data_IF_427272921032
#
_entry.id   IF_427272921032
#
_cell.length_a   1.000
_cell.length_b   1.000
_cell.length_c   1.000
_cell.angle_alpha   90.00
_cell.angle_beta   90.00
_cell.angle_gamma   90.00
#
_symmetry.space_group_name_H-M   'P 1'
#
loop_
_entity.id
_entity.type
_entity.pdbx_description
1 polymer ?
#
# COMPACT_ATOMS: atom_id res chain seq x y z
N UNK A 1 6.63 -17.16 57.53
CA UNK A 1 6.18 -16.12 56.56
C UNK A 1 6.49 -16.14 55.05
N UNK A 2 8.07 -15.64 54.75
CA UNK A 2 8.99 -15.55 53.91
C UNK A 2 8.83 -16.35 52.20
N UNK A 3 8.66 -17.81 52.86
CA UNK A 3 8.78 -19.09 52.07
C UNK A 3 7.75 -18.51 50.86
N UNK A 4 6.38 -18.33 51.29
CA UNK A 4 4.60 -18.06 50.68
C UNK A 4 4.93 -17.12 49.71
N UNK A 5 5.75 -15.43 50.36
CA UNK A 5 6.12 -14.69 49.27
C UNK A 5 7.12 -14.44 47.92
N UNK A 6 8.11 -15.51 48.89
CA UNK A 6 9.10 -15.66 47.70
C UNK A 6 8.62 -16.26 46.60
N UNK A 7 7.67 -17.57 46.76
CA UNK A 7 6.72 -18.63 45.78
C UNK A 7 5.56 -17.37 45.03
N UNK A 8 5.19 -16.41 45.52
CA UNK A 8 4.00 -15.81 44.98
C UNK A 8 4.62 -14.73 44.32
N UNK A 9 6.05 -14.33 44.26
CA UNK A 9 6.78 -13.19 43.77
C UNK A 9 7.70 -13.79 42.80
N UNK A 10 7.92 -14.97 42.63
CA UNK A 10 8.28 -15.68 41.72
C UNK A 10 7.01 -16.03 41.04
N UNK A 11 6.07 -16.51 40.56
CA UNK A 11 4.92 -16.34 40.27
C UNK A 11 4.44 -15.45 39.42
N UNK A 12 4.67 -14.14 40.07
CA UNK A 12 4.24 -12.92 39.16
C UNK A 12 5.32 -12.66 38.78
N UNK A 13 6.79 -12.48 38.68
CA UNK A 13 7.48 -12.53 37.92
C UNK A 13 7.13 -13.80 36.39
N UNK A 14 7.00 -14.79 36.79
CA UNK A 14 6.91 -15.51 35.49
C UNK A 14 5.89 -15.20 34.75
N UNK A 15 4.66 -15.07 35.46
CA UNK A 15 3.39 -14.38 34.58
C UNK A 15 3.52 -12.75 33.54
N UNK A 16 4.40 -12.07 33.97
CA UNK A 16 4.98 -10.98 33.59
C UNK A 16 6.01 -11.11 32.41
N UNK A 17 6.83 -12.05 32.45
CA UNK A 17 7.66 -12.42 31.67
C UNK A 17 6.38 -13.21 30.33
N UNK A 18 5.88 -13.84 30.58
CA UNK A 18 4.86 -14.62 29.96
C UNK A 18 4.35 -13.44 29.09
N UNK A 19 3.72 -12.91 29.84
CA UNK A 19 2.84 -11.88 29.11
C UNK A 19 3.72 -10.67 27.88
N UNK A 20 5.01 -10.79 28.42
CA UNK A 20 6.53 -10.00 27.08
C UNK A 20 6.13 -10.64 26.20
N UNK A 21 6.60 -11.57 26.69
CA UNK A 21 6.42 -13.04 25.56
C UNK A 21 5.32 -12.86 24.40
N UNK A 22 3.78 -12.91 25.23
CA UNK A 22 2.74 -12.92 23.99
C UNK A 22 2.56 -11.79 23.62
N UNK A 23 3.27 -10.52 24.35
CA UNK A 23 3.09 -9.13 23.03
C UNK A 23 4.30 -9.70 22.24
N UNK A 24 5.20 -9.66 22.69
CA UNK A 24 5.97 -9.73 21.51
C UNK A 24 5.48 -10.41 20.17
N UNK A 25 4.99 -11.57 20.91
CA UNK A 25 4.34 -12.84 19.30
C UNK A 25 3.33 -12.18 18.57
N UNK A 26 2.61 -11.41 19.38
CA UNK A 26 1.46 -11.01 18.75
C UNK A 26 1.88 -9.23 17.61
N UNK A 27 2.99 -8.98 18.37
CA UNK A 27 2.95 -7.61 17.63
C UNK A 27 4.10 -8.15 15.96
N UNK A 28 4.45 -9.21 16.05
CA UNK A 28 5.30 -9.72 15.46
C UNK A 28 4.48 -10.45 14.01
N UNK A 29 3.53 -11.38 14.41
CA UNK A 29 2.09 -11.11 13.90
C UNK A 29 1.24 -10.60 13.32
N UNK A 30 1.19 -9.30 13.57
CA UNK A 30 0.34 -8.28 13.19
C UNK A 30 1.43 -7.50 12.45
N UNK A 31 3.03 -7.42 12.50
CA UNK A 31 3.59 -6.92 11.67
C UNK A 31 3.93 -8.04 10.47
N UNK A 32 3.44 -9.33 10.14
CA UNK A 32 3.34 -10.02 8.75
C UNK A 32 2.17 -9.68 8.62
N UNK A 33 1.17 -9.66 9.02
CA UNK A 33 -0.33 -9.21 8.17
C UNK A 33 0.27 -8.20 7.62
N UNK A 34 0.53 -6.93 8.35
CA UNK A 34 0.66 -5.80 7.60
C UNK A 34 1.75 -5.70 6.12
N UNK A 35 2.65 -6.80 5.65
CA UNK A 35 3.64 -6.69 5.29
C UNK A 35 2.75 -7.32 4.10
N UNK A 36 1.61 -8.26 4.17
CA UNK A 36 0.92 -9.50 3.50
C UNK A 36 -0.02 -8.05 2.68
N UNK A 37 -0.80 -7.32 3.78
CA UNK A 37 -1.98 -6.48 3.09
C UNK A 37 -1.11 -5.42 1.94
N UNK A 38 0.00 -4.98 2.64
CA UNK A 38 0.98 -4.62 1.62
C UNK A 38 1.23 -5.09 0.26
N UNK A 39 1.44 -6.70 0.00
CA UNK A 39 1.65 -7.39 -0.75
C UNK A 39 0.71 -7.17 -1.91
N UNK A 40 -0.39 -7.74 -1.27
CA UNK A 40 -1.79 -7.69 -1.77
C UNK A 40 -2.45 -6.42 -2.31
N UNK A 41 -1.98 -5.08 -1.82
CA UNK A 41 -2.44 -3.68 -2.62
C UNK A 41 -1.39 -3.54 -3.83
N UNK A 42 0.01 -3.89 -3.65
CA UNK A 42 0.80 -4.10 -5.20
C UNK A 42 0.11 -4.75 -6.26
N UNK A 43 -0.15 -6.36 -5.60
CA UNK A 43 -0.52 -6.97 -6.69
C UNK A 43 -1.72 -6.00 -7.47
N UNK A 44 -2.86 -5.99 -6.74
CA UNK A 44 -4.30 -5.11 -7.26
C UNK A 44 -3.81 -3.86 -8.30
N UNK A 45 -2.65 -3.54 -7.56
CA UNK A 45 -2.08 -2.26 -8.62
C UNK A 45 -1.71 -2.25 -9.85
N UNK A 46 -0.70 -3.76 -9.82
CA UNK A 46 -1.04 -4.04 -11.04
C UNK A 46 -1.91 -4.57 -12.08
N UNK A 47 -2.89 -5.13 -11.43
CA UNK A 47 -4.07 -6.09 -12.35
C UNK A 47 -5.07 -4.76 -12.36
N UNK A 48 -4.60 -3.48 -11.89
CA UNK A 48 -5.54 -1.99 -12.41
C UNK A 48 -4.71 -1.40 -13.96
N UNK A 49 -3.21 -1.51 -13.89
CA UNK A 49 -2.55 -1.19 -14.50
C UNK A 49 -2.51 -2.18 -16.15
N UNK A 50 -2.67 -3.47 -15.89
CA UNK A 50 -3.40 -4.63 -16.93
C UNK A 50 -5.06 -4.10 -17.59
N UNK A 51 -5.80 -4.17 -16.62
CA UNK A 51 -7.24 -3.50 -17.04
C UNK A 51 -7.39 -2.41 -18.10
N UNK A 52 -5.94 -1.20 -17.70
CA UNK A 52 -5.82 -0.17 -18.79
C UNK A 52 -5.75 -0.48 -19.81
N UNK A 53 -4.29 -1.50 -20.16
CA UNK A 53 -3.71 -1.96 -21.14
C UNK A 53 -4.76 -3.17 -22.09
N UNK A 54 -5.57 -3.75 -21.49
CA UNK A 54 -6.55 -4.14 -22.36
C UNK A 54 -7.47 -3.48 -22.97
N UNK A 55 -8.07 -2.32 -22.21
CA UNK A 55 -9.17 -1.47 -22.02
C UNK A 55 -8.59 -0.68 -23.76
N UNK A 56 -7.09 0.03 -23.62
CA UNK A 56 -6.47 0.44 -24.65
C UNK A 56 -6.18 -0.64 -26.08
N UNK A 57 -6.18 -1.97 -25.78
CA UNK A 57 -6.32 -2.52 -26.88
C UNK A 57 -7.30 -3.22 -27.37
N UNK A 58 -8.80 -3.13 -26.97
CA UNK A 58 -9.80 -3.12 -27.09
C UNK A 58 -10.21 -2.20 -28.08
N UNK A 59 -9.63 -0.72 -27.56
CA UNK A 59 -10.27 0.45 -28.43
C UNK A 59 -9.96 0.36 -29.71
N UNK A 60 -8.31 0.24 -29.72
CA UNK A 60 -7.87 0.13 -31.19
C UNK A 60 -8.36 -1.57 -31.98
N UNK A 61 -9.02 -2.09 -31.13
CA UNK A 61 -9.75 -3.55 -32.02
C UNK A 61 -10.90 -2.92 -32.34
N UNK A 62 -11.55 -2.21 -31.88
CA UNK A 62 -13.12 -1.84 -32.27
C UNK A 62 -13.10 -0.84 -33.28
N UNK A 63 -12.62 0.15 -33.15
CA UNK A 63 -12.09 1.35 -33.98
C UNK A 63 -11.09 1.27 -35.31
N UNK A 64 -10.07 1.14 -35.08
CA UNK A 64 -9.10 0.95 -36.01
C UNK A 64 -8.85 2.45 -35.79
N UNK A 65 -7.87 2.66 -36.84
CA UNK A 65 -7.13 3.72 -37.47
C UNK A 65 -8.63 4.96 -37.69
N UNK A 66 -9.71 4.64 -38.53
CA UNK A 66 -10.62 4.83 -39.08
C UNK A 66 -11.84 6.10 -38.57
N UNK A 67 -12.31 5.73 -37.28
CA UNK A 67 -13.48 7.08 -36.83
C UNK A 67 -13.33 7.51 -35.42
N UNK A 68 -12.61 8.44 -35.72
CA UNK A 68 -12.23 9.18 -34.89
C UNK A 68 -13.14 10.56 -35.42
N UNK A 69 -14.25 11.12 -34.63
CA UNK A 69 -15.20 12.25 -35.44
C UNK A 69 -14.43 13.54 -35.08
N UNK A 70 -13.78 14.23 -36.06
CA UNK A 70 -12.71 15.30 -36.37
C UNK A 70 -12.98 16.49 -35.44
N UNK A 71 -14.64 16.79 -34.56
CA UNK A 71 -14.92 17.41 -33.96
C UNK A 71 -14.74 17.93 -33.01
N UNK A 72 -14.24 17.01 -31.87
CA UNK A 72 -14.16 17.06 -30.32
C UNK A 72 -12.67 17.04 -29.54
N UNK A 73 -11.75 17.96 -30.66
CA UNK A 73 -10.20 18.35 -30.73
C UNK A 73 -10.54 19.38 -29.34
N UNK A 74 -10.98 19.77 -29.19
CA UNK A 74 -11.49 21.00 -27.91
C UNK A 74 -11.14 20.58 -26.84
N UNK A 75 -12.70 19.41 -26.33
CA UNK A 75 -13.29 19.19 -25.39
C UNK A 75 -11.67 18.33 -25.10
N UNK A 76 -11.00 16.95 -25.99
CA UNK A 76 -10.21 16.53 -25.93
C UNK A 76 -9.17 17.18 -25.44
N UNK A 77 -8.40 17.98 -25.83
CA UNK A 77 -7.37 18.85 -25.37
C UNK A 77 -7.04 19.76 -23.74
N UNK A 78 -8.92 19.92 -23.20
CA UNK A 78 -8.74 20.63 -22.11
C UNK A 78 -9.08 19.28 -21.53
N UNK A 79 -9.65 18.45 -21.36
CA UNK A 79 -9.55 16.77 -20.66
C UNK A 79 -8.04 16.49 -20.45
N UNK A 80 -7.20 16.16 -21.68
CA UNK A 80 -6.10 16.28 -21.33
C UNK A 80 -5.27 16.88 -20.45
N UNK A 81 -5.62 18.28 -20.79
CA UNK A 81 -4.30 19.81 -19.89
C UNK A 81 -5.31 19.56 -18.23
N UNK A 82 -6.33 19.08 -17.90
CA UNK A 82 -6.42 19.11 -16.61
C UNK A 82 -6.06 17.78 -16.30
N UNK A 83 -5.89 16.71 -16.56
CA UNK A 83 -5.19 15.44 -16.48
C UNK A 83 -3.67 15.61 -16.36
N UNK A 84 -3.14 16.21 -17.10
CA UNK A 84 -1.83 16.85 -16.98
C UNK A 84 -1.49 17.20 -15.79
N UNK A 85 -1.79 18.48 -15.52
CA UNK A 85 -1.82 18.91 -14.08
C UNK A 85 -2.37 18.37 -12.89
N UNK A 86 -3.35 17.47 -12.94
CA UNK A 86 -3.84 16.00 -12.18
C UNK A 86 -2.71 15.60 -11.66
N UNK A 87 -2.24 14.83 -12.98
CA UNK A 87 -0.52 14.26 -12.82
C UNK A 87 0.52 14.34 -12.15
N UNK A 88 0.67 15.73 -12.15
CA UNK A 88 1.74 16.35 -11.26
C UNK A 88 1.78 16.23 -9.94
N UNK A 89 0.43 16.59 -9.59
CA UNK A 89 0.17 16.76 -8.05
C UNK A 89 0.03 15.13 -7.23
N UNK A 90 0.05 14.22 -8.62
CA UNK A 90 -0.64 12.94 -7.71
C UNK A 90 1.35 12.17 -7.87
N UNK A 91 1.94 12.34 -8.80
CA UNK A 91 3.35 12.20 -8.61
C UNK A 91 4.21 12.52 -7.80
N UNK A 92 4.03 13.66 -7.60
CA UNK A 92 4.48 14.47 -5.79
C UNK A 92 3.94 13.87 -4.81
N UNK A 93 2.44 13.43 -4.71
CA UNK A 93 2.13 12.59 -3.03
C UNK A 93 3.07 11.24 -3.15
N UNK A 94 3.23 10.57 -4.59
CA UNK A 94 3.43 8.62 -4.80
C UNK A 94 5.02 9.20 -3.91
N UNK A 95 5.98 10.33 -4.20
CA UNK A 95 7.32 10.61 -4.60
C UNK A 95 7.57 10.68 -3.10
N UNK A 96 6.09 11.83 -2.19
CA UNK A 96 6.52 11.83 -0.50
C UNK A 96 6.23 10.60 -0.36
N UNK A 97 5.36 9.46 -0.45
CA UNK A 97 5.02 8.32 0.29
C UNK A 97 6.04 7.62 -0.09
N UNK A 98 7.10 7.47 -1.32
CA UNK A 98 8.21 6.82 -1.38
C UNK A 98 9.35 7.09 -0.50
N UNK A 99 9.54 8.73 -0.19
CA UNK A 99 10.70 9.06 0.52
C UNK A 99 10.39 8.99 1.59
N UNK A 100 9.46 8.97 2.62
CA UNK A 100 9.10 8.88 4.05
C UNK A 100 9.33 7.11 3.97
N UNK A 101 8.85 6.16 3.24
CA UNK A 101 9.30 4.91 3.16
C UNK A 101 10.64 4.22 3.25
N UNK A 102 11.50 5.06 2.48
CA UNK A 102 13.04 4.94 2.73
C UNK A 102 13.69 5.50 3.96
N UNK A 103 13.08 6.52 4.78
CA UNK A 103 13.56 7.14 5.70
C UNK A 103 13.03 5.96 7.13
N UNK A 104 11.87 5.41 6.84
CA UNK A 104 11.70 4.39 7.89
C UNK A 104 12.63 3.13 7.39
N UNK A 105 12.92 2.60 6.54
CA UNK A 105 13.58 1.34 6.53
C UNK A 105 15.38 1.99 6.34
N UNK A 106 15.87 3.34 6.63
CA UNK A 106 16.97 3.36 6.82
C UNK A 106 17.92 3.78 7.95
N UNK A 107 16.20 3.71 9.29
CA UNK A 107 15.79 4.01 10.39
C UNK A 107 16.23 2.43 11.40
N UNK A 108 15.82 1.58 10.08
CA UNK A 108 15.88 0.31 11.20
C UNK A 108 17.11 -0.96 11.13
#
# INVERSE_FOLDING_TARGET
MTVQQDAMHAEHLKQAQDHFRWRKDHLEALATLKRAEAALMLHEARIVGHEAEIARHEEQIAHGTADAPADQAGDHARMAHAHSHGAEHHLGLLNAIKAVAAQLEGQA
#
